data_IF_868490540831
#
_entry.id   IF_868490540831
#
_cell.length_a   1.000
_cell.length_b   1.000
_cell.length_c   1.000
_cell.angle_alpha   90.00
_cell.angle_beta   90.00
_cell.angle_gamma   90.00
#
_symmetry.space_group_name_H-M   'P 1'
#
loop_
_entity.id
_entity.type
_entity.pdbx_description
1 polymer ?
#
# COMPACT_ATOMS: atom_id res chain seq x y z
N UNK A 1 -33.11 1.94 -0.57
CA UNK A 1 -32.29 0.51 -0.29
C UNK A 1 -31.17 0.87 0.75
N UNK A 2 -31.03 0.05 1.72
CA UNK A 2 -30.07 0.08 2.70
C UNK A 2 -29.12 0.44 2.09
N UNK A 3 -27.96 1.87 2.47
CA UNK A 3 -26.66 1.99 2.09
C UNK A 3 -25.75 1.47 2.40
N UNK A 4 -25.27 0.22 1.55
CA UNK A 4 -24.09 -0.71 1.81
C UNK A 4 -22.93 0.25 2.22
N UNK A 5 -22.36 0.04 3.68
CA UNK A 5 -21.98 0.82 4.99
C UNK A 5 -20.65 -0.43 4.32
N UNK A 6 -19.91 -0.42 2.93
CA UNK A 6 -18.48 -0.40 2.85
C UNK A 6 -17.33 0.48 3.79
N UNK A 7 -16.53 -0.31 4.61
CA UNK A 7 -15.05 -0.03 5.14
C UNK A 7 -13.88 -0.92 4.69
N UNK A 8 -13.08 0.21 4.39
CA UNK A 8 -11.69 -0.32 3.94
C UNK A 8 -10.46 -0.31 4.67
N UNK A 9 -9.74 -0.91 4.81
CA UNK A 9 -8.39 -0.40 5.76
C UNK A 9 -7.00 -0.31 4.77
N UNK A 10 -6.38 0.18 4.20
CA UNK A 10 -5.00 0.38 3.82
C UNK A 10 -4.14 0.47 4.69
N UNK A 11 -2.58 -0.73 4.36
CA UNK A 11 -1.73 -0.43 5.63
C UNK A 11 -0.35 -0.09 4.93
N UNK A 12 -0.19 0.81 4.94
CA UNK A 12 0.86 0.99 3.80
C UNK A 12 2.87 1.56 5.25
N UNK A 13 3.83 1.39 4.56
CA UNK A 13 4.87 1.74 5.16
C UNK A 13 4.76 3.08 5.40
N UNK A 14 4.91 3.64 3.76
CA UNK A 14 5.60 5.29 3.75
C UNK A 14 5.10 6.17 3.01
N UNK A 15 4.84 7.17 3.27
CA UNK A 15 4.25 8.34 2.79
C UNK A 15 4.34 8.24 0.90
N UNK A 16 3.73 7.87 -0.04
CA UNK A 16 4.05 7.65 -1.51
C UNK A 16 4.07 5.91 -1.63
N UNK A 17 3.69 5.08 -1.16
CA UNK A 17 2.97 3.66 -1.30
C UNK A 17 1.49 3.62 -1.54
N UNK A 18 0.37 4.84 -1.12
CA UNK A 18 -0.38 4.75 -1.40
C UNK A 18 -0.92 5.36 -2.73
N UNK A 19 0.17 5.89 -2.68
CA UNK A 19 -0.10 6.91 -3.91
C UNK A 19 0.72 5.90 -5.20
N UNK A 20 1.44 5.51 -5.28
CA UNK A 20 1.94 4.26 -6.03
C UNK A 20 1.36 2.45 -6.46
N UNK A 21 0.03 2.37 -5.21
CA UNK A 21 0.52 0.86 -5.54
C UNK A 21 -1.81 0.99 -4.95
N UNK A 22 -2.28 2.20 -4.59
CA UNK A 22 -3.66 2.17 -4.32
C UNK A 22 -4.89 3.22 -4.78
N UNK A 23 -4.28 4.13 -5.31
CA UNK A 23 -4.99 5.39 -5.34
C UNK A 23 -6.60 5.35 -6.27
N UNK A 24 -6.57 4.31 -6.92
CA UNK A 24 -7.68 3.89 -8.09
C UNK A 24 -8.91 2.73 -6.87
N UNK A 25 -8.19 2.30 -6.18
CA UNK A 25 -8.92 1.74 -5.40
C UNK A 25 -9.70 2.35 -4.42
N UNK A 26 -8.91 3.15 -3.24
CA UNK A 26 -9.02 4.27 -2.20
C UNK A 26 -9.89 5.24 -2.87
N UNK A 27 -9.89 5.75 -4.50
CA UNK A 27 -10.96 6.76 -5.07
C UNK A 27 -12.67 6.36 -5.20
N UNK A 28 -11.93 4.81 -5.96
CA UNK A 28 -13.69 3.96 -6.50
C UNK A 28 -14.30 4.23 -4.97
N UNK A 29 -13.82 3.37 -4.41
CA UNK A 29 -14.59 3.24 -2.95
C UNK A 29 -14.92 4.39 -1.94
N UNK A 30 -14.38 5.32 -2.08
CA UNK A 30 -15.14 6.68 -2.04
C UNK A 30 -15.85 7.36 -2.69
N UNK A 31 -15.65 7.32 -4.29
CA UNK A 31 -16.65 7.80 -5.02
C UNK A 31 -18.20 6.43 -4.80
N UNK A 32 -17.85 5.56 -4.36
CA UNK A 32 -18.89 4.48 -3.94
C UNK A 32 -19.53 4.61 -2.77
N UNK A 33 -19.31 5.68 -2.08
CA UNK A 33 -19.56 6.21 -0.55
C UNK A 33 -19.37 5.27 0.89
N UNK A 34 -18.00 4.47 0.22
CA UNK A 34 -17.28 4.30 1.30
C UNK A 34 -16.54 4.75 2.22
N UNK A 35 -16.61 4.38 3.36
CA UNK A 35 -15.44 4.59 4.64
C UNK A 35 -13.88 3.80 3.70
N UNK A 36 -12.99 5.02 3.84
CA UNK A 36 -11.25 4.33 3.56
C UNK A 36 -11.00 4.85 4.50
N UNK A 37 -10.21 4.16 5.60
CA UNK A 37 -9.07 4.11 5.92
C UNK A 37 -7.78 4.10 5.49
N UNK A 38 -7.01 5.08 5.36
CA UNK A 38 -5.58 4.50 5.38
C UNK A 38 -4.71 4.73 6.94
N UNK A 39 -3.63 3.93 6.81
CA UNK A 39 -2.93 3.68 7.79
C UNK A 39 -1.48 3.79 7.51
N UNK A 40 -0.30 5.02 8.23
CA UNK A 40 1.42 4.79 7.35
C UNK A 40 2.04 4.85 8.54
N UNK A 41 2.73 3.42 8.47
CA UNK A 41 3.77 3.06 9.61
C UNK A 41 4.74 4.19 10.06
N UNK A 42 5.16 4.89 9.40
CA UNK A 42 6.29 5.78 9.25
C UNK A 42 6.37 7.15 8.60
N UNK A 43 7.03 8.28 8.85
CA UNK A 43 7.33 9.25 8.17
C UNK A 43 8.13 9.58 6.78
N UNK A 44 9.01 8.25 6.45
CA UNK A 44 9.36 8.23 4.86
C UNK A 44 10.88 8.35 5.71
N UNK A 45 11.49 8.54 6.47
CA UNK A 45 12.52 9.99 6.90
C UNK A 45 13.78 9.30 5.86
N UNK A 46 14.45 8.35 5.47
CA UNK A 46 15.40 7.61 4.89
C UNK A 46 14.84 7.49 3.70
N UNK A 47 13.71 7.72 2.87
CA UNK A 47 13.51 8.14 1.34
C UNK A 47 14.84 8.81 0.68
N UNK A 48 14.87 8.09 -0.32
CA UNK A 48 15.52 8.47 -1.76
C UNK A 48 14.84 10.04 -1.91
N UNK A 49 15.57 10.71 -2.34
CA UNK A 49 15.95 11.79 -3.00
C UNK A 49 15.69 12.12 -4.04
N UNK A 50 14.46 12.33 -4.90
CA UNK A 50 14.84 12.10 -6.46
C UNK A 50 15.16 13.73 -7.17
N UNK A 51 14.72 14.69 -6.75
CA UNK A 51 15.16 15.77 -7.25
C UNK A 51 16.35 16.65 -6.50
N UNK A 52 17.19 17.42 -7.36
CA UNK A 52 18.19 18.08 -6.69
C UNK A 52 18.26 19.23 -5.83
N UNK A 53 16.57 19.28 -5.86
CA UNK A 53 16.53 20.80 -5.30
C UNK A 53 15.84 20.34 -3.65
N UNK A 54 16.01 19.27 -3.36
CA UNK A 54 15.76 18.90 -1.81
C UNK A 54 17.32 18.05 -1.22
N UNK A 55 17.72 17.56 -2.34
CA UNK A 55 19.06 16.62 -1.70
C UNK A 55 19.62 17.05 -0.39
N UNK A 56 19.07 18.94 0.15
CA UNK A 56 19.80 19.17 1.09
C UNK A 56 18.89 18.66 2.26
N UNK A 57 18.23 17.86 2.88
CA UNK A 57 16.80 17.34 3.79
C UNK A 57 17.51 16.74 4.65
N UNK A 58 17.84 16.76 5.89
CA UNK A 58 18.06 16.02 7.02
C UNK A 58 16.52 15.26 7.35
N UNK A 59 16.91 13.40 7.57
CA UNK A 59 16.28 12.98 7.74
C UNK A 59 15.04 13.30 8.05
N UNK A 60 15.31 14.01 9.13
CA UNK A 60 13.84 14.70 9.86
C UNK A 60 13.08 15.47 9.10
N UNK A 61 13.81 16.59 8.63
CA UNK A 61 13.10 17.48 7.44
C UNK A 61 12.03 16.64 6.12
N UNK A 62 12.97 15.43 5.88
CA UNK A 62 12.73 14.79 4.82
C UNK A 62 11.24 14.32 5.31
N UNK A 63 11.12 13.67 6.70
CA UNK A 63 9.84 13.13 7.24
C UNK A 63 8.55 14.28 7.67
N UNK A 64 8.65 15.55 7.68
CA UNK A 64 8.08 16.46 7.82
C UNK A 64 7.74 16.52 6.02
N UNK A 65 9.01 17.03 5.46
CA UNK A 65 8.25 17.30 3.90
C UNK A 65 7.47 16.49 3.69
N UNK A 66 7.38 15.14 3.94
CA UNK A 66 6.69 14.16 2.99
C UNK A 66 4.98 14.03 3.66
N UNK A 67 4.92 14.32 5.37
CA UNK A 67 4.02 14.50 5.55
C UNK A 67 3.06 15.69 4.99
N UNK A 68 3.28 16.83 4.35
CA UNK A 68 3.08 17.72 3.73
C UNK A 68 2.65 17.13 2.14
N UNK A 69 3.36 16.30 1.43
CA UNK A 69 3.29 15.60 0.50
C UNK A 69 2.22 14.74 -0.03
N UNK A 70 2.37 13.76 1.84
CA UNK A 70 1.00 12.95 1.56
C UNK A 70 0.17 13.53 1.80
N UNK A 71 0.00 14.77 2.20
CA UNK A 71 -1.19 15.40 2.85
C UNK A 71 -1.98 16.15 1.51
N UNK A 72 -0.89 16.45 0.87
CA UNK A 72 -1.29 16.97 -0.29
C UNK A 72 -2.36 15.86 -1.07
N UNK A 73 -1.51 14.71 -1.70
CA UNK A 73 -1.73 13.31 -2.36
C UNK A 73 -3.31 12.97 -1.68
N UNK A 74 -3.46 12.78 -0.42
CA UNK A 74 -4.84 12.20 -0.59
C UNK A 74 -5.89 13.55 -0.53
N UNK A 75 -5.75 14.97 -0.52
CA UNK A 75 -6.96 15.67 -0.71
C UNK A 75 -6.94 15.36 -2.23
N UNK A 76 -6.06 15.16 -2.83
CA UNK A 76 -6.62 14.83 -4.60
C UNK A 76 -7.42 13.48 -4.57
N UNK A 77 -6.85 12.45 -3.98
CA UNK A 77 -8.18 11.33 -3.74
C UNK A 77 -9.19 10.98 -2.77
N UNK A 78 -9.23 12.07 -2.13
CA UNK A 78 -10.44 12.43 -1.31
C UNK A 78 -10.37 11.48 0.22
N UNK A 79 -9.38 11.28 0.42
CA UNK A 79 -9.36 10.16 2.03
C UNK A 79 -9.25 11.27 3.20
N UNK A 80 -10.09 11.20 3.93
CA UNK A 80 -9.78 12.02 4.87
C UNK A 80 -9.85 11.70 6.59
N UNK A 81 -10.11 9.74 6.85
CA UNK A 81 -9.87 8.99 7.62
C UNK A 81 -8.01 8.74 7.58
N UNK A 82 -6.85 9.15 7.60
CA UNK A 82 -5.61 8.94 7.88
C UNK A 82 -4.95 9.23 9.21
N UNK A 83 -4.27 8.12 9.38
CA UNK A 83 -3.10 7.84 10.40
C UNK A 83 -1.89 7.57 10.28
N UNK A 84 -1.22 7.67 11.44
CA UNK A 84 0.30 7.24 11.54
C UNK A 84 0.02 6.07 12.38
N UNK A 85 0.62 4.82 12.30
CA UNK A 85 0.95 3.98 12.97
C UNK A 85 1.12 4.47 14.51
N UNK A 86 0.38 4.30 15.95
CA UNK A 86 0.93 4.85 16.98
C UNK A 86 1.42 6.30 16.92
N UNK A 87 0.80 6.77 15.93
CA UNK A 87 1.22 8.52 16.17
C UNK A 87 2.14 9.03 15.70
N UNK A 88 2.26 9.89 15.18
CA UNK A 88 3.45 10.74 13.45
C UNK A 88 4.83 10.46 14.52
N UNK A 89 5.23 10.20 13.81
CA UNK A 89 6.84 10.08 14.15
C UNK A 89 7.18 8.79 15.45
N UNK A 90 6.22 8.07 15.95
CA UNK A 90 6.33 7.10 16.27
C UNK A 90 7.37 5.83 16.31
N UNK A 91 6.82 5.61 14.83
CA UNK A 91 8.04 4.40 14.29
C UNK A 91 9.08 5.60 13.21
N UNK A 92 9.96 5.59 12.83
CA UNK A 92 10.87 5.70 12.06
C UNK A 92 11.22 4.69 11.19
N UNK A 93 11.31 5.38 9.60
CA UNK A 93 11.85 4.37 8.32
C UNK A 93 13.19 3.73 8.78
N UNK A 94 13.14 2.63 8.24
CA UNK A 94 13.91 1.41 8.90
C UNK A 94 15.35 1.70 7.50
N UNK A 95 14.63 2.55 6.95
CA UNK A 95 15.85 2.63 5.47
C UNK A 95 16.07 1.55 5.23
N UNK A 96 16.71 0.99 3.80
CA UNK A 96 17.02 -0.59 3.10
C UNK A 96 18.76 -0.36 2.33
N UNK A 97 18.98 -1.61 2.39
CA UNK A 97 20.23 -1.96 1.52
C UNK A 97 19.87 -3.00 0.41
N UNK A 98 20.59 -3.06 -0.35
CA UNK A 98 20.90 -4.05 -1.77
C UNK A 98 21.75 -5.04 -0.97
N UNK A 99 21.06 -6.41 -1.24
CA UNK A 99 21.99 -7.77 -0.78
C UNK A 99 22.52 -7.65 -1.69
N UNK A 100 23.37 -8.83 -1.67
CA UNK A 100 24.56 -9.39 -2.75
C UNK A 100 23.74 -9.59 -3.92
N UNK A 101 22.70 -10.29 -4.23
CA UNK A 101 21.78 -10.63 -5.11
C UNK A 101 21.12 -9.59 -5.91
N UNK A 102 21.03 -8.25 -5.65
CA UNK A 102 20.36 -7.15 -6.29
C UNK A 102 19.22 -6.66 -5.65
N UNK A 103 18.75 -7.55 -4.18
CA UNK A 103 17.65 -7.69 -3.25
C UNK A 103 17.68 -6.67 -2.48
N UNK A 104 16.57 -6.18 -2.36
CA UNK A 104 16.23 -5.12 -0.72
C UNK A 104 16.18 -6.17 0.18
N UNK A 105 17.04 -5.48 1.27
CA UNK A 105 17.81 -6.65 2.27
C UNK A 105 17.62 -5.49 3.76
N UNK A 106 17.76 -6.07 4.66
CA UNK A 106 17.45 -4.96 6.02
C UNK A 106 19.19 -4.17 6.11
N UNK A 107 19.14 -3.35 6.51
CA UNK A 107 20.42 -2.57 6.81
C UNK A 107 21.09 -2.78 8.12
N UNK A 108 22.21 -2.89 8.24
CA UNK A 108 22.95 -3.41 9.47
C UNK A 108 22.96 -2.08 10.67
N UNK A 109 22.32 -1.00 10.38
CA UNK A 109 22.72 0.24 11.38
C UNK A 109 21.09 0.81 11.00
N UNK A 110 20.53 0.83 11.98
CA UNK A 110 18.97 1.75 11.47
C UNK A 110 19.05 2.38 12.83
N UNK A 111 17.91 3.31 12.91
CA UNK A 111 17.59 4.56 13.68
C UNK A 111 16.96 3.19 15.30
N UNK A 112 16.72 4.08 16.49
CA UNK A 112 16.75 3.05 17.40
C UNK A 112 15.12 3.07 17.88
N UNK A 113 14.34 3.40 16.93
CA UNK A 113 12.77 3.59 17.11
C UNK A 113 12.70 2.88 15.77
N UNK A 114 13.43 2.47 14.51
CA UNK A 114 13.38 2.34 13.13
C UNK A 114 12.18 1.24 13.56
N UNK A 115 11.10 1.05 12.45
CA UNK A 115 10.14 0.22 12.56
C UNK A 115 10.31 -1.24 12.55
N UNK A 116 11.05 -1.99 11.54
CA UNK A 116 11.64 -3.04 11.76
C UNK A 116 12.02 -3.56 12.64
N UNK A 117 12.22 -2.30 14.10
CA UNK A 117 12.69 -2.81 15.41
C UNK A 117 11.24 -3.30 16.24
N UNK A 118 10.32 -2.56 15.77
CA UNK A 118 9.05 -2.36 16.55
C UNK A 118 8.87 -3.93 16.95
N UNK A 119 8.64 -3.99 18.46
CA UNK A 119 8.15 -4.81 19.27
C UNK A 119 6.73 -4.84 18.23
N UNK A 120 6.58 -6.70 17.76
CA UNK A 120 5.14 -6.29 16.69
C UNK A 120 4.08 -6.56 17.72
N UNK A 121 3.95 -6.88 19.26
CA UNK A 121 2.52 -6.94 19.93
C UNK A 121 2.13 -5.53 20.06
N UNK A 122 3.05 -4.65 20.23
CA UNK A 122 2.92 -3.53 20.38
C UNK A 122 2.45 -2.44 19.36
N UNK A 123 3.68 -2.82 17.78
CA UNK A 123 2.36 -1.95 16.92
C UNK A 123 1.50 -2.83 16.21
N UNK A 124 1.10 -3.69 16.69
CA UNK A 124 -0.18 -4.45 16.46
C UNK A 124 -1.16 -3.88 17.51
N UNK A 125 -1.10 -3.55 18.48
CA UNK A 125 -1.68 -2.91 19.42
C UNK A 125 -2.68 -1.44 19.26
N UNK A 126 -1.53 -0.49 18.35
CA UNK A 126 -1.73 0.23 17.87
C UNK A 126 -2.93 -0.05 16.45
N UNK A 127 -2.46 -1.02 15.90
CA UNK A 127 -3.46 -1.29 14.75
C UNK A 127 -4.46 -2.13 15.31
N UNK A 128 -5.23 -2.49 15.95
CA UNK A 128 -6.17 -3.08 17.03
C UNK A 128 -6.96 -1.44 17.31
N UNK A 129 -6.70 -1.12 17.87
CA UNK A 129 -7.16 0.30 18.03
C UNK A 129 -7.89 0.36 16.95
N UNK A 130 -7.32 1.09 15.76
CA UNK A 130 -7.72 1.24 14.16
C UNK A 130 -9.13 0.32 13.56
N UNK A 131 -8.63 -1.13 13.96
CA UNK A 131 -9.17 -2.24 12.91
C UNK A 131 -10.70 -1.79 14.35
N UNK A 132 -10.93 -2.07 15.28
CA UNK A 132 -11.82 -2.48 16.29
C UNK A 132 -12.58 -0.98 16.64
N UNK A 133 -12.08 0.40 16.07
CA UNK A 133 -13.13 1.60 15.64
C UNK A 133 -13.56 1.70 14.40
N UNK A 134 -12.85 1.50 13.21
CA UNK A 134 -13.12 1.65 12.54
C UNK A 134 -14.10 0.41 11.55
N UNK A 135 -13.96 -0.75 12.37
CA UNK A 135 -14.58 -1.93 11.90
C UNK A 135 -14.24 -2.31 10.43
N UNK A 136 -13.60 -2.11 9.44
CA UNK A 136 -12.71 -2.53 8.21
C UNK A 136 -13.33 -3.89 7.88
N UNK A 137 -14.48 -4.50 6.95
CA UNK A 137 -14.49 -5.64 6.35
C UNK A 137 -13.76 -6.21 5.83
N UNK A 138 -12.53 -4.91 4.82
CA UNK A 138 -10.98 -5.39 3.73
C UNK A 138 -10.48 -4.73 4.37
N UNK A 139 -9.06 -5.58 4.06
CA UNK A 139 -8.00 -4.57 4.81
C UNK A 139 -7.11 -4.98 3.29
N UNK A 140 -6.39 -4.17 3.35
CA UNK A 140 -5.16 -4.23 2.23
C UNK A 140 -3.43 -3.76 2.77
N UNK A 141 -2.98 -4.79 2.50
CA UNK A 141 -1.52 -4.57 2.80
C UNK A 141 -0.54 -5.44 1.77
N UNK A 142 0.95 -5.50 1.94
CA UNK A 142 1.56 -6.22 1.27
C UNK A 142 1.61 -7.79 1.45
N UNK A 143 2.27 -8.44 0.54
CA UNK A 143 2.51 -9.86 0.64
C UNK A 143 3.75 -10.20 1.60
N UNK A 144 3.58 -11.18 2.11
CA UNK A 144 4.53 -11.74 3.22
C UNK A 144 6.12 -11.44 2.30
N UNK A 145 6.22 -11.13 1.83
CA UNK A 145 7.81 -10.65 1.32
C UNK A 145 7.84 -9.25 1.23
N UNK A 146 6.86 -8.31 1.62
CA UNK A 146 6.90 -6.33 1.61
C UNK A 146 7.04 -6.38 -0.04
N UNK A 147 6.50 -7.35 -1.18
CA UNK A 147 6.68 -6.87 -2.49
C UNK A 147 7.75 -7.15 -3.03
N UNK A 148 8.65 -6.02 -2.77
CA UNK A 148 10.32 -5.76 -3.36
C UNK A 148 11.22 -6.07 -2.65
N UNK A 149 10.83 -6.48 -1.02
CA UNK A 149 11.29 -7.05 -0.59
C UNK A 149 12.23 -5.32 0.91
N UNK A 150 11.42 -4.42 0.64
CA UNK A 150 11.79 -3.16 1.98
C UNK A 150 11.09 -3.62 3.40
N UNK A 151 12.34 -3.98 4.12
CA UNK A 151 11.94 -4.34 4.95
C UNK A 151 10.60 -3.78 6.26
N UNK A 152 10.51 -2.14 6.37
CA UNK A 152 9.39 -1.27 6.56
C UNK A 152 7.60 -2.33 5.79
N UNK A 153 7.78 -2.77 3.95
CA UNK A 153 6.93 -3.36 4.14
C UNK A 153 6.77 -4.69 4.58
N UNK A 154 7.74 -5.63 4.90
CA UNK A 154 7.96 -6.91 5.37
C UNK A 154 6.50 -6.23 6.60
N UNK A 155 7.16 -5.49 7.67
CA UNK A 155 6.46 -5.39 8.48
C UNK A 155 5.28 -4.66 9.49
N UNK A 156 4.82 -4.14 8.07
CA UNK A 156 3.62 -3.85 7.90
C UNK A 156 2.80 -4.67 7.52
N UNK A 157 2.71 -5.67 6.83
CA UNK A 157 2.49 -6.83 6.48
C UNK A 157 2.04 -7.54 7.78
N UNK A 158 3.24 -8.04 8.85
CA UNK A 158 3.38 -8.81 9.96
C UNK A 158 2.24 -7.82 10.95
N UNK A 159 2.49 -6.81 10.88
CA UNK A 159 1.60 -6.06 12.23
C UNK A 159 0.05 -6.18 11.65
N UNK A 160 -0.44 -5.96 10.35
CA UNK A 160 -1.73 -6.23 9.91
C UNK A 160 -2.18 -7.70 10.02
N UNK A 161 -1.17 -8.39 9.58
CA UNK A 161 -1.60 -10.07 9.78
C UNK A 161 -1.37 -10.40 11.20
N UNK A 162 -0.80 -9.79 12.00
CA UNK A 162 -0.67 -9.97 13.68
C UNK A 162 -2.00 -9.44 14.56
N UNK A 163 -2.63 -8.52 14.23
CA UNK A 163 -3.37 -7.14 14.60
C UNK A 163 -4.90 -7.82 14.01
N UNK A 164 -5.15 -8.53 12.73
CA UNK A 164 -6.37 -8.67 12.48
C UNK A 164 -6.87 -9.77 13.31
N UNK A 165 -5.96 -11.10 14.15
CA UNK A 165 -6.05 -11.95 14.94
C UNK A 165 -6.69 -11.77 16.21
N UNK A 166 -5.82 -10.34 16.68
CA UNK A 166 -5.86 -10.00 17.94
C UNK A 166 -7.20 -8.83 18.08
N UNK A 167 -7.70 -8.34 17.08
CA UNK A 167 -8.60 -7.53 17.16
C UNK A 167 -10.04 -8.23 17.17
N UNK A 168 -9.76 -9.25 16.19
CA UNK A 168 -11.06 -10.47 16.54
C UNK A 168 -11.07 -11.41 17.96
N UNK A 169 -10.35 -11.34 18.84
CA UNK A 169 -9.75 -11.59 20.03
C UNK A 169 -10.83 -11.03 21.19
N UNK A 170 -11.82 -11.33 21.99
CA UNK A 170 -12.25 -10.50 22.79
C UNK A 170 -11.76 -10.08 24.18
N UNK A 171 -10.61 -11.43 24.74
CA UNK A 171 -10.03 -11.11 25.55
C UNK A 171 -8.67 -10.33 25.83
N UNK A 172 -8.13 -9.92 24.37
CA UNK A 172 -7.31 -9.07 24.00
C UNK A 172 -7.40 -7.68 24.11
N UNK A 173 -6.80 -7.08 25.07
CA UNK A 173 -7.35 -5.66 25.14
C UNK A 173 -8.37 -5.42 25.10
N UNK A 174 -9.31 -5.62 25.89
CA UNK A 174 -10.90 -5.25 25.79
C UNK A 174 -11.12 -3.80 25.98
N UNK A 175 -9.81 -3.23 26.91
CA UNK A 175 -9.99 -1.61 26.93
C UNK A 175 -9.95 -0.84 25.43
N UNK A 176 -9.78 -1.78 24.35
CA UNK A 176 -9.06 -1.00 22.65
C UNK A 176 -10.89 -1.04 22.01
N UNK A 177 -12.30 -1.66 22.69
CA UNK A 177 -13.11 -1.73 22.02
C UNK A 177 -13.61 -2.77 21.83
N UNK A 178 -14.82 -3.38 20.99
CA UNK A 178 -15.14 -4.59 21.12
C UNK A 178 -14.39 -5.48 20.07
N UNK A 179 -14.52 -6.19 19.86
CA UNK A 179 -13.78 -7.37 19.38
C UNK A 179 -14.44 -7.17 17.79
N UNK A 180 -13.71 -7.53 16.38
CA UNK A 180 -14.01 -6.90 15.20
C UNK A 180 -12.91 -7.46 14.38
N UNK A 181 -14.06 -8.60 13.77
CA UNK A 181 -12.95 -9.58 12.75
C UNK A 181 -13.27 -8.74 11.11
N UNK A 182 -11.81 -8.85 10.95
CA UNK A 182 -11.84 -8.68 9.59
C UNK A 182 -12.07 -9.48 8.40
N UNK A 183 -13.21 -9.58 7.53
CA UNK A 183 -14.08 -10.66 6.47
C UNK A 183 -12.61 -10.90 5.64
N UNK A 184 -12.12 -10.00 4.80
CA UNK A 184 -11.24 -11.03 3.92
C UNK A 184 -10.32 -9.06 3.94
N UNK A 185 -8.38 -10.30 3.93
CA UNK A 185 -7.42 -9.33 3.89
C UNK A 185 -7.02 -9.92 2.49
N UNK A 186 -6.40 -8.97 1.66
CA UNK A 186 -5.87 -8.40 0.77
C UNK A 186 -4.27 -8.76 0.47
N UNK A 187 -3.43 -9.16 -0.22
CA UNK A 187 -2.08 -8.48 -0.43
C UNK A 187 -1.92 -7.95 -1.60
N UNK A 188 -1.00 -6.57 -1.47
CA UNK A 188 -1.53 -5.76 -3.02
C UNK A 188 -0.45 -5.81 -3.72
N UNK A 189 -0.08 -6.24 -5.18
CA UNK A 189 0.62 -6.33 -6.00
C UNK A 189 0.64 -5.66 -7.42
N UNK A 190 1.43 -5.80 -8.11
CA UNK A 190 1.64 -5.21 -9.70
C UNK A 190 0.94 -6.35 -10.39
N UNK A 191 0.07 -5.62 -11.54
CA UNK A 191 -0.83 -6.19 -12.46
C UNK A 191 0.64 -6.67 -13.54
N UNK A 192 1.02 -8.31 -13.28
CA UNK A 192 2.24 -8.51 -13.84
C UNK A 192 2.26 -8.43 -15.03
N UNK A 193 1.09 -8.88 -16.01
CA UNK A 193 1.03 -8.69 -17.43
C UNK A 193 1.17 -7.39 -17.89
N UNK A 194 0.40 -6.43 -16.86
CA UNK A 194 0.76 -5.05 -17.88
C UNK A 194 2.18 -4.41 -17.29
N UNK A 195 2.57 -5.05 -16.57
CA UNK A 195 4.38 -4.61 -15.99
C UNK A 195 4.96 -5.19 -17.31
N UNK A 196 5.25 -6.23 -17.63
CA UNK A 196 5.74 -6.76 -19.07
C UNK A 196 5.45 -6.88 -19.72
N UNK A 197 3.85 -5.83 -20.29
CA UNK A 197 3.93 -5.04 -21.77
C UNK A 197 4.44 -3.56 -21.08
N UNK A 198 4.53 -3.06 -20.26
CA UNK A 198 4.98 -1.76 -20.32
C UNK A 198 6.50 -1.43 -20.22
N UNK A 199 7.06 -3.54 -19.49
CA UNK A 199 8.51 -3.37 -20.03
C UNK A 199 9.07 -3.15 -21.43
N UNK A 200 8.07 -4.30 -22.07
CA UNK A 200 8.98 -4.25 -23.57
C UNK A 200 8.61 -3.21 -24.59
N UNK A 201 7.68 -2.26 -23.93
CA UNK A 201 7.23 -0.62 -24.47
C UNK A 201 8.70 0.28 -23.97
N UNK A 202 8.93 0.14 -22.86
CA UNK A 202 9.97 0.90 -22.17
C UNK A 202 11.40 0.75 -22.84
N UNK A 203 11.40 -0.56 -22.75
CA UNK A 203 12.70 -1.18 -23.76
C UNK A 203 12.83 -0.56 -25.53
N UNK A 204 11.77 -0.70 -26.20
CA UNK A 204 11.60 -0.55 -27.35
C UNK A 204 12.17 1.24 -27.28
N UNK A 205 11.75 1.95 -26.56
CA UNK A 205 11.61 3.56 -26.45
C UNK A 205 12.85 3.87 -26.04
N UNK A 206 13.76 3.31 -25.35
CA UNK A 206 15.35 3.02 -25.07
C UNK A 206 15.55 3.50 -23.38
N UNK A 207 14.20 3.35 -22.95
CA UNK A 207 14.51 3.65 -21.47
C UNK A 207 15.37 2.41 -20.43
N UNK A 208 16.17 3.53 -20.18
CA UNK A 208 17.11 2.41 -19.17
C UNK A 208 16.64 2.44 -17.82
N UNK A 209 15.81 1.53 -17.22
CA UNK A 209 15.47 1.19 -15.81
C UNK A 209 16.31 0.52 -15.15
N UNK A 210 16.78 -0.49 -15.37
CA UNK A 210 18.10 -0.50 -14.29
C UNK A 210 19.53 -1.31 -15.18
N UNK A 211 20.54 -0.37 -15.29
CA UNK A 211 21.43 0.05 -15.86
C UNK A 211 21.89 -1.50 -16.07
N UNK A 212 22.23 -2.20 -14.85
CA UNK A 212 23.14 -3.42 -14.98
C UNK A 212 22.29 -4.33 -14.51
N UNK A 213 20.60 -4.61 -15.11
CA UNK A 213 20.54 -6.15 -14.80
C UNK A 213 19.11 -6.04 -15.57
N UNK A 214 19.46 -6.47 -16.43
CA UNK A 214 18.00 -7.27 -17.31
C UNK A 214 17.19 -8.16 -16.46
N UNK A 215 15.73 -7.49 -16.36
CA UNK A 215 14.89 -8.43 -15.80
C UNK A 215 14.21 -9.47 -16.85
N UNK A 216 13.69 -10.50 -16.20
CA UNK A 216 12.97 -11.96 -16.79
C UNK A 216 11.27 -10.80 -16.06
N UNK A 217 10.42 -11.64 -17.11
CA UNK A 217 9.22 -11.07 -17.23
C UNK A 217 8.27 -11.96 -15.70
N UNK A 218 9.05 -13.03 -15.14
CA UNK A 218 8.92 -13.58 -14.33
C UNK A 218 9.25 -12.95 -12.86
N UNK A 219 10.01 -12.00 -13.06
CA UNK A 219 10.59 -11.28 -11.99
C UNK A 219 9.90 -9.89 -11.49
N UNK A 220 8.75 -9.51 -12.57
CA UNK A 220 8.10 -8.40 -11.88
C UNK A 220 6.91 -8.75 -11.04
N UNK A 221 6.28 -9.62 -10.89
CA UNK A 221 5.62 -9.99 -9.90
C UNK A 221 5.04 -11.75 -9.34
N UNK A 222 4.17 -11.91 -8.56
CA UNK A 222 3.17 -13.26 -8.93
C UNK A 222 2.66 -13.84 -9.80
N UNK A 223 2.96 -15.32 -10.19
CA UNK A 223 2.31 -15.77 -11.33
C UNK A 223 0.92 -15.15 -11.37
N UNK A 224 0.71 -14.72 -12.98
CA UNK A 224 -0.69 -13.89 -13.30
C UNK A 224 -1.68 -14.76 -12.35
N UNK A 225 -1.92 -16.48 -12.86
CA UNK A 225 -2.86 -16.74 -12.33
C UNK A 225 -2.88 -16.69 -11.03
N UNK A 226 -2.40 -16.41 -9.60
CA UNK A 226 -1.97 -15.91 -8.61
C UNK A 226 -3.19 -14.74 -8.29
N UNK A 227 -3.31 -13.93 -9.27
CA UNK A 227 -4.06 -12.64 -8.69
C UNK A 227 -5.93 -12.94 -8.77
N UNK A 228 -6.08 -12.44 -7.60
CA UNK A 228 -7.51 -12.54 -7.51
C UNK A 228 -8.41 -11.72 -7.51
N UNK A 229 -7.91 -10.51 -7.84
CA UNK A 229 -8.54 -9.29 -7.49
C UNK A 229 -8.12 -8.00 -8.45
N UNK A 230 -8.38 -7.32 -9.53
CA UNK A 230 -8.04 -6.65 -9.72
C UNK A 230 -9.29 -4.78 -10.29
N UNK A 231 -8.66 -3.80 -9.46
CA UNK A 231 -9.26 -2.74 -9.75
C UNK A 231 -8.51 -1.83 -10.90
N UNK A 232 -9.61 -1.44 -11.85
CA UNK A 232 -9.15 -1.22 -12.82
C UNK A 232 -8.65 0.83 -13.11
N UNK A 233 -7.74 1.03 -13.29
CA UNK A 233 -7.22 2.79 -13.00
C UNK A 233 -7.65 3.27 -13.86
N UNK A 234 -7.95 2.93 -15.10
CA UNK A 234 -8.60 4.03 -15.94
C UNK A 234 -9.87 5.32 -15.86
N UNK A 235 -10.69 4.67 -14.91
CA UNK A 235 -11.48 5.92 -14.69
C UNK A 235 -10.93 6.48 -13.91
N UNK A 236 -9.95 6.59 -12.83
CA UNK A 236 -9.31 7.33 -11.95
C UNK A 236 -8.09 7.90 -12.54
N UNK A 237 -7.45 7.49 -13.73
CA UNK A 237 -6.13 7.75 -13.91
C UNK A 237 -5.67 9.44 -13.57
N UNK A 238 -6.44 9.94 -13.88
CA UNK A 238 -5.97 11.80 -13.67
C UNK A 238 -5.99 11.44 -12.04
N UNK A 239 -6.84 10.81 -11.05
CA UNK A 239 -6.43 10.98 -9.96
C UNK A 239 -5.12 10.42 -9.20
N UNK A 240 -4.97 9.32 -9.97
CA UNK A 240 -3.91 8.44 -9.55
C UNK A 240 -2.53 9.36 -10.28
N UNK A 241 -2.47 10.00 -10.88
CA UNK A 241 -1.60 10.69 -11.46
C UNK A 241 -1.32 11.93 -10.69
N UNK A 242 -2.18 12.84 -10.48
CA UNK A 242 -2.29 13.94 -9.23
C UNK A 242 -1.38 13.58 -7.82
N UNK A 243 -2.30 12.42 -7.34
CA UNK A 243 -1.45 11.94 -6.10
C UNK A 243 -0.11 11.49 -6.13
N UNK A 244 0.21 10.75 -7.21
CA UNK A 244 1.85 10.55 -6.89
C UNK A 244 2.74 11.56 -7.50
N UNK A 245 2.09 13.17 -8.28
CA UNK A 245 2.76 13.86 -8.68
C UNK A 245 3.01 14.92 -7.38
N UNK A 246 1.99 14.33 -6.22
CA UNK A 246 2.36 14.76 -4.85
C UNK A 246 3.72 15.02 -4.05
N UNK A 247 3.96 13.59 -4.15
CA UNK A 247 5.41 12.95 -3.50
C UNK A 247 6.55 13.33 -4.49
N UNK A 248 6.57 14.90 -4.86
CA UNK A 248 8.06 15.29 -5.45
C UNK A 248 8.95 14.97 -5.13
N UNK A 249 9.13 14.44 -4.01
CA UNK A 249 10.75 14.09 -3.10
C UNK A 249 11.21 12.56 -3.42
N UNK A 250 10.01 11.97 -3.72
CA UNK A 250 9.95 10.70 -4.08
C UNK A 250 9.66 9.98 -5.93
N UNK A 251 9.37 11.35 -6.23
CA UNK A 251 8.87 10.83 -7.82
C UNK A 251 9.79 12.21 -8.70
N UNK A 252 10.43 11.59 -9.44
CA UNK A 252 10.66 12.65 -10.76
C UNK A 252 9.83 11.78 -12.21
N UNK A 253 8.89 12.45 -12.54
CA UNK A 253 8.15 12.25 -13.81
C UNK A 253 9.51 11.87 -15.07
N UNK A 254 10.44 12.58 -14.98
CA UNK A 254 11.39 12.54 -16.27
C UNK A 254 12.17 11.21 -15.82
N UNK A 255 12.35 10.66 -14.32
CA UNK A 255 12.90 9.73 -14.19
C UNK A 255 12.25 8.95 -15.14
N UNK A 256 13.66 7.61 -15.88
CA UNK A 256 13.04 6.48 -16.50
C UNK A 256 11.80 5.60 -16.05
N UNK A 257 12.31 5.51 -14.72
CA UNK A 257 11.18 4.74 -13.98
C UNK A 257 10.25 4.82 -14.01
N UNK A 258 9.72 6.47 -13.56
CA UNK A 258 8.35 6.67 -13.91
C UNK A 258 7.92 6.96 -14.71
N UNK A 259 8.65 7.06 -15.82
CA UNK A 259 8.22 7.33 -17.14
C UNK A 259 7.43 6.00 -18.20
N UNK A 260 8.04 4.44 -17.30
CA UNK A 260 7.69 3.13 -17.38
C UNK A 260 6.56 3.11 -16.93
N UNK A 261 6.08 3.60 -15.73
CA UNK A 261 5.27 3.44 -14.18
C UNK A 261 4.11 4.28 -15.42
N UNK A 262 4.33 5.53 -16.04
CA UNK A 262 3.34 6.33 -16.68
C UNK A 262 2.67 4.85 -17.54
N UNK A 263 3.80 4.87 -18.24
CA UNK A 263 3.51 3.49 -19.66
C UNK A 263 2.44 2.50 -19.19
N UNK A 264 2.53 2.19 -18.09
CA UNK A 264 1.88 0.77 -17.21
C UNK A 264 0.89 1.22 -17.24
N UNK A 265 0.64 2.48 -16.74
CA UNK A 265 -0.84 2.76 -15.99
C UNK A 265 -1.58 3.17 -17.28
N UNK A 266 -1.21 3.53 -18.54
CA UNK A 266 -2.26 4.09 -19.57
C UNK A 266 -2.35 2.81 -20.84
N UNK A 267 -1.95 1.37 -20.22
CA UNK A 267 -2.28 0.31 -21.02
C UNK A 267 -3.82 -0.14 -20.75
N UNK A 268 -4.57 -0.66 -21.85
CA UNK A 268 -5.33 -1.23 -21.58
C UNK A 268 -5.83 -2.41 -20.73
N UNK A 269 -6.42 -2.27 -19.73
CA UNK A 269 -6.98 -3.74 -18.43
C UNK A 269 -5.49 -3.20 -17.43
N UNK A 270 -5.03 -2.50 -17.11
CA UNK A 270 -4.33 -1.99 -16.35
C UNK A 270 -4.75 -1.54 -14.70
N UNK A 271 -4.44 -1.86 -13.89
CA UNK A 271 -5.33 -1.66 -12.77
C UNK A 271 -4.23 -2.38 -11.03
N UNK A 272 -4.59 -2.08 -10.26
CA UNK A 272 -4.08 -2.23 -8.87
C UNK A 272 -4.66 -3.46 -9.01
N UNK A 273 -3.57 -4.88 -8.52
CA UNK A 273 -3.70 -6.29 -8.45
C UNK A 273 -3.58 -6.67 -6.94
N UNK A 274 -4.49 -7.71 -6.77
CA UNK A 274 -4.67 -8.12 -5.35
C UNK A 274 -4.07 -10.05 -5.45
N UNK A 275 -3.87 -10.22 -4.43
CA UNK A 275 -3.49 -11.38 -4.30
C UNK A 275 -4.69 -11.86 -3.13
N UNK A 276 -5.08 -13.15 -2.88
CA UNK A 276 -5.70 -13.60 -1.20
C UNK A 276 -5.32 -13.92 -0.27
N UNK A 277 -4.85 -13.00 1.01
CA UNK A 277 -4.25 -12.74 2.12
C UNK A 277 -4.68 -13.55 2.82
N UNK A 278 -6.06 -13.32 3.50
CA UNK A 278 -6.75 -13.91 4.31
C UNK A 278 -8.49 -13.84 4.06
N UNK A 279 -9.08 -14.78 4.89
CA UNK A 279 -10.42 -14.83 5.09
C UNK A 279 -11.05 -15.32 4.18
N UNK A 280 -13.11 -14.46 3.93
CA UNK A 280 -13.64 -15.22 3.01
C UNK A 280 -13.04 -15.01 1.64
N UNK A 281 -13.04 -16.13 0.47
CA UNK A 281 -12.91 -15.89 -1.06
C UNK A 281 -13.82 -15.18 -1.52
N UNK A 282 -13.30 -15.05 -2.75
CA UNK A 282 -14.38 -14.19 -3.79
C UNK A 282 -15.35 -15.43 -3.92
N UNK A 283 -16.66 -15.02 -4.59
CA UNK A 283 -17.84 -15.67 -4.99
C UNK A 283 -17.05 -16.20 -6.20
N UNK A 284 -17.88 -17.29 -6.81
CA UNK A 284 -16.62 -17.92 -8.07
C UNK A 284 -17.25 -16.82 -9.13
N UNK A 285 -16.77 -16.95 -10.44
CA UNK A 285 -16.65 -16.72 -11.89
C UNK A 285 -15.94 -16.71 -12.41
N UNK A 286 -15.87 -16.13 -14.07
CA UNK A 286 -15.26 -16.99 -14.95
C UNK A 286 -13.86 -15.54 -14.91
N UNK A 287 -13.41 -14.78 -14.16
CA UNK A 287 -12.41 -13.71 -14.01
C UNK A 287 -12.06 -13.61 -12.68
N UNK A 288 -11.02 -12.58 -12.90
CA UNK A 288 -10.54 -11.75 -11.69
C UNK A 288 -12.15 -10.73 -10.71
N UNK A 289 -11.83 -10.59 -9.78
CA UNK A 289 -13.31 -10.08 -9.01
C UNK A 289 -12.71 -8.72 -9.42
N UNK A 290 -13.88 -7.92 -9.70
CA UNK A 290 -13.39 -6.64 -9.56
C UNK A 290 -14.21 -5.66 -8.85
N UNK A 291 -14.46 -5.95 -7.81
CA UNK A 291 -14.99 -5.81 -6.25
C UNK A 291 -14.12 -6.26 -5.25
N UNK A 292 -13.68 -5.54 -4.38
CA UNK A 292 -12.91 -6.43 -3.51
C UNK A 292 -14.09 -6.73 -1.88
N UNK A 293 -15.19 -5.95 -2.23
CA UNK A 293 -16.23 -6.59 -1.39
C UNK A 293 -17.26 -7.42 -1.83
N UNK A 294 -17.05 -8.16 -2.81
CA UNK A 294 -18.30 -9.12 -3.51
C UNK A 294 -17.58 -10.69 -3.03
N UNK A 295 -19.46 -10.80 -2.49
CA UNK A 295 -19.72 -11.50 -1.47
C UNK A 295 -19.55 -11.32 -0.16
N UNK A 296 -18.87 -10.38 0.63
CA UNK A 296 -19.57 -9.97 1.51
C UNK A 296 -20.75 -9.81 2.44
N UNK A 297 -20.84 -10.32 3.29
CA UNK A 297 -22.48 -9.82 3.67
C UNK A 297 -22.42 -7.88 4.29
N UNK A 298 -22.86 -7.69 3.97
CA UNK A 298 -22.90 -5.87 4.47
C UNK A 298 -23.54 -6.34 6.00
N UNK A 299 -22.63 -6.11 7.12
CA UNK A 299 -23.02 -6.47 8.15
C UNK A 299 -24.64 -5.85 8.23
N UNK A 300 -25.52 -5.92 8.81
CA UNK A 300 -26.62 -5.44 9.69
C UNK A 300 -26.01 -4.63 10.58
N UNK A 301 -26.20 -3.60 10.86
CA UNK A 301 -26.14 -2.19 11.96
C UNK A 301 -26.76 -3.31 12.97
N UNK A 302 -25.84 -3.59 14.21
CA UNK A 302 -26.01 -4.40 15.12
C UNK A 302 -26.84 -3.24 16.12
N UNK A 303 -27.84 -3.83 16.26
CA UNK A 303 -28.89 -2.75 16.44
C UNK A 303 -28.47 -2.55 18.24
#
# INVERSE_FOLDING_TARGET
MSAVNHRLLLVHAHPDDESSQSVATMARYLDEGAQVTLVTCTLGELGEIMLPEWQHFTPAQLGDHRRMEIDAALREVGVTDHVYLGGAGRYHDSGMTTGPDGKAAVPDEMPANAFWRADLLEAANHLVEVIRSRRPQVAVTYDPHGNYGHPDHIQAHRVLMYASVLAASPSHRPDLGAPWQIRRILWNTHNTDKWVEAYLIAKERGLELWPEQERDADSFGPDPAQIVALIETAPWLDVCRRALGSHRSQVDIEHPFWQFYRIMQELPGSGEAYLMGAGEPFPKGDGLASCLFAGLRSDDVAG
#
